data_IF_201925531068
#
_entry.id   IF_201925531068
#
_cell.length_a   1.000
_cell.length_b   1.000
_cell.length_c   1.000
_cell.angle_alpha   90.00
_cell.angle_beta   90.00
_cell.angle_gamma   90.00
#
_symmetry.space_group_name_H-M   'P 1'
#
loop_
_entity.id
_entity.type
_entity.pdbx_description
1 polymer ?
#
# COMPACT_ATOMS: atom_id res chain seq x y z
N UNK A 1 32.83 20.95 17.40
CA UNK A 1 31.25 21.59 17.04
C UNK A 1 31.07 19.95 15.68
N UNK A 2 30.93 19.26 16.25
CA UNK A 2 30.58 17.98 16.07
C UNK A 2 29.90 16.81 16.14
N UNK A 3 28.76 17.04 17.28
CA UNK A 3 27.90 15.81 17.73
C UNK A 3 26.95 15.34 16.75
N UNK A 4 27.27 14.90 15.70
CA UNK A 4 26.43 14.28 14.49
C UNK A 4 26.64 13.08 14.30
N UNK A 5 26.85 12.15 15.43
CA UNK A 5 27.52 10.71 14.90
C UNK A 5 26.56 10.35 15.18
N UNK A 6 25.23 10.05 15.47
CA UNK A 6 24.37 9.14 15.74
C UNK A 6 22.84 9.39 15.06
N UNK A 7 22.09 10.31 15.49
CA UNK A 7 20.83 11.36 15.10
C UNK A 7 20.93 11.64 13.66
N UNK A 8 19.94 11.05 12.86
CA UNK A 8 19.20 11.68 11.81
C UNK A 8 18.59 13.11 11.80
N UNK A 9 19.49 13.81 10.83
CA UNK A 9 18.87 15.20 10.64
C UNK A 9 17.67 15.51 10.26
N UNK A 10 16.94 16.42 10.48
CA UNK A 10 15.37 16.96 10.21
C UNK A 10 15.05 16.62 8.40
N UNK A 11 15.88 17.00 7.82
CA UNK A 11 15.96 16.62 6.11
C UNK A 11 15.73 15.32 5.89
N UNK A 12 16.34 14.37 6.40
CA UNK A 12 16.79 13.12 6.09
C UNK A 12 15.38 12.40 6.95
N UNK A 13 14.68 13.25 8.20
CA UNK A 13 12.87 12.37 8.67
C UNK A 13 12.29 12.51 7.52
N UNK A 14 12.20 14.08 7.45
CA UNK A 14 11.22 14.84 6.39
C UNK A 14 10.98 13.89 5.00
N UNK A 15 12.50 13.72 4.30
CA UNK A 15 12.28 12.81 3.17
C UNK A 15 11.92 11.05 3.44
N UNK A 16 12.14 10.66 4.70
CA UNK A 16 11.49 9.52 4.70
C UNK A 16 10.61 9.24 5.20
N UNK A 17 9.93 10.20 5.68
CA UNK A 17 8.16 10.57 5.77
C UNK A 17 7.42 10.55 4.83
N UNK A 18 8.19 11.39 3.52
CA UNK A 18 7.24 11.60 2.64
C UNK A 18 7.59 10.92 1.62
N UNK A 19 8.97 9.44 1.29
CA UNK A 19 8.82 8.29 0.70
C UNK A 19 7.97 7.11 1.19
N UNK A 20 8.20 7.01 2.44
CA UNK A 20 7.06 6.11 3.01
C UNK A 20 5.30 6.26 2.89
N UNK A 21 5.35 7.53 3.06
CA UNK A 21 3.52 7.95 2.22
C UNK A 21 3.76 7.78 1.01
N UNK A 22 4.02 7.97 0.00
CA UNK A 22 4.26 7.41 -1.22
C UNK A 22 3.82 6.09 -1.59
N UNK A 23 4.86 5.21 -0.44
CA UNK A 23 4.75 3.56 -0.43
C UNK A 23 3.59 3.02 0.19
N UNK A 24 2.29 3.92 0.56
CA UNK A 24 1.34 3.02 1.87
C UNK A 24 0.83 2.51 0.46
N UNK A 25 0.54 0.54 1.19
CA UNK A 25 -0.11 -0.49 0.31
C UNK A 25 -1.53 -0.34 0.06
N UNK A 26 -2.33 0.45 0.96
CA UNK A 26 -3.55 0.95 0.73
C UNK A 26 -3.64 1.45 -0.43
N UNK A 27 -2.84 2.14 -0.65
CA UNK A 27 -2.51 3.33 -1.88
C UNK A 27 -2.57 2.26 -3.65
N UNK A 28 -1.42 1.25 -3.13
CA UNK A 28 -1.02 0.54 -3.97
C UNK A 28 -1.75 -0.49 -4.21
N UNK A 29 -2.74 -1.23 -3.29
CA UNK A 29 -3.44 -1.97 -3.74
C UNK A 29 -4.66 -1.76 -4.20
N UNK A 30 -4.81 -0.39 -3.70
CA UNK A 30 -6.50 0.08 -4.15
C UNK A 30 -6.52 0.29 -5.93
N UNK A 31 -5.31 1.10 -6.24
CA UNK A 31 -5.01 1.30 -7.72
C UNK A 31 -4.63 0.02 -7.95
N UNK A 32 -4.16 -1.16 -8.00
CA UNK A 32 -4.79 -2.22 -8.32
C UNK A 32 -5.94 -2.79 -8.59
N UNK A 33 -6.77 -2.72 -7.54
CA UNK A 33 -7.64 -3.27 -7.27
C UNK A 33 -8.80 -2.64 -8.95
N UNK A 34 -8.41 -1.14 -8.71
CA UNK A 34 -9.23 -0.06 -9.21
C UNK A 34 -8.96 -0.65 -11.10
N UNK A 35 -7.88 -0.72 -11.52
CA UNK A 35 -7.15 -1.16 -12.53
C UNK A 35 -7.70 -2.40 -13.20
N UNK A 36 -7.55 -3.26 -12.23
CA UNK A 36 -7.80 -4.88 -12.79
C UNK A 36 -9.57 -4.85 -12.54
N UNK A 37 -9.91 -4.06 -11.61
CA UNK A 37 -12.01 -4.33 -11.56
C UNK A 37 -12.26 -3.45 -12.72
N UNK A 38 -11.80 -2.26 -13.62
CA UNK A 38 -11.83 -1.54 -14.65
C UNK A 38 -11.79 -3.04 -15.84
N UNK A 39 -10.57 -3.69 -15.94
CA UNK A 39 -10.36 -4.41 -17.50
C UNK A 39 -11.28 -5.31 -16.65
N UNK A 40 -11.15 -5.99 -16.03
CA UNK A 40 -12.29 -7.33 -16.06
C UNK A 40 -14.04 -6.94 -15.77
N UNK A 41 -14.66 -5.78 -15.50
CA UNK A 41 -15.76 -4.81 -16.12
C UNK A 41 -16.21 -4.76 -17.13
N UNK A 42 -15.31 -4.39 -17.86
CA UNK A 42 -14.74 -3.98 -19.55
C UNK A 42 -15.01 -5.23 -20.24
N UNK A 43 -14.23 -6.52 -19.88
CA UNK A 43 -14.49 -7.37 -20.28
C UNK A 43 -15.50 -8.92 -20.23
N UNK A 44 -16.05 -8.36 -19.08
CA UNK A 44 -17.76 -8.26 -18.69
C UNK A 44 -19.20 -8.11 -19.73
N UNK A 45 -18.30 -6.82 -19.74
CA UNK A 45 -19.64 -5.99 -20.80
C UNK A 45 -18.91 -6.33 -22.10
N UNK A 46 -18.21 -6.58 -22.89
CA UNK A 46 -17.72 -6.68 -24.26
C UNK A 46 -17.84 -8.12 -24.67
N UNK A 47 -17.91 -8.99 -23.29
CA UNK A 47 -18.60 -10.67 -23.40
C UNK A 47 -19.81 -10.68 -22.83
N UNK A 48 -20.44 -10.00 -22.76
CA UNK A 48 -22.01 -10.22 -22.27
C UNK A 48 -22.59 -11.83 -22.53
N UNK A 49 -22.78 -11.73 -23.50
CA UNK A 49 -22.87 -13.50 -24.17
C UNK A 49 -22.57 -14.54 -24.20
N UNK A 50 -21.38 -14.66 -23.54
CA UNK A 50 -20.50 -15.71 -23.39
C UNK A 50 -21.18 -16.56 -22.06
N UNK A 51 -21.37 -17.73 -23.09
CA UNK A 51 -22.13 -18.72 -22.54
C UNK A 51 -22.23 -19.03 -21.25
N UNK A 52 -23.47 -18.71 -20.69
CA UNK A 52 -24.10 -18.24 -19.14
C UNK A 52 -24.02 -19.79 -18.75
N UNK A 53 -24.63 -20.92 -19.45
CA UNK A 53 -24.83 -22.21 -19.17
C UNK A 53 -23.25 -22.68 -18.56
N UNK A 54 -21.92 -22.03 -18.72
CA UNK A 54 -20.87 -22.16 -17.77
C UNK A 54 -20.73 -22.06 -16.45
N UNK A 55 -21.85 -20.56 -16.75
CA UNK A 55 -21.68 -19.94 -15.52
C UNK A 55 -22.99 -19.89 -14.29
N UNK A 56 -24.13 -20.93 -14.57
CA UNK A 56 -25.69 -20.96 -13.94
C UNK A 56 -26.06 -19.59 -14.22
N UNK A 57 -25.87 -19.01 -15.87
CA UNK A 57 -26.83 -17.38 -15.88
C UNK A 57 -26.12 -16.21 -15.37
N UNK A 58 -24.88 -16.44 -14.65
CA UNK A 58 -24.48 -15.46 -13.80
C UNK A 58 -23.34 -14.63 -14.27
N UNK A 59 -23.19 -13.26 -14.80
CA UNK A 59 -22.00 -12.50 -15.59
C UNK A 59 -20.96 -12.29 -14.49
N UNK A 60 -20.52 -13.74 -14.10
CA UNK A 60 -19.04 -13.48 -13.01
C UNK A 60 -18.31 -12.63 -13.05
N UNK A 61 -17.44 -12.38 -14.24
CA UNK A 61 -16.61 -10.96 -14.63
C UNK A 61 -17.46 -9.63 -14.11
N UNK A 62 -18.22 -9.47 -14.55
CA UNK A 62 -19.37 -8.07 -14.34
C UNK A 62 -19.17 -8.13 -12.71
N UNK A 63 -19.68 -9.40 -11.79
CA UNK A 63 -19.87 -8.77 -10.57
C UNK A 63 -18.19 -8.81 -9.76
N UNK A 64 -17.50 -9.85 -10.54
CA UNK A 64 -15.76 -9.65 -9.60
C UNK A 64 -15.68 -8.06 -10.27
N UNK A 65 -15.47 -8.00 -11.36
CA UNK A 65 -15.31 -6.33 -11.75
C UNK A 65 -15.76 -5.62 -10.89
N UNK A 66 -17.16 -5.36 -10.61
CA UNK A 66 -17.76 -4.53 -9.97
C UNK A 66 -17.15 -4.79 -8.13
N UNK A 67 -17.30 -5.66 -7.32
CA UNK A 67 -16.89 -5.96 -6.36
C UNK A 67 -15.42 -5.24 -5.93
N UNK A 68 -14.35 -5.39 -7.50
CA UNK A 68 -13.36 -4.69 -7.31
C UNK A 68 -12.88 -3.56 -7.29
N UNK A 69 -13.82 -2.95 -7.68
CA UNK A 69 -13.91 -1.29 -8.19
C UNK A 69 -14.25 -0.93 -6.92
N UNK A 70 -15.30 -1.59 -6.34
CA UNK A 70 -15.86 -1.43 -4.98
C UNK A 70 -14.92 -0.92 -3.69
N UNK A 71 -14.26 -2.55 -3.54
CA UNK A 71 -13.22 -2.81 -2.99
C UNK A 71 -12.28 -1.47 -2.97
N UNK A 72 -11.56 -1.85 -4.26
CA UNK A 72 -10.39 -0.45 -4.54
C UNK A 72 -10.85 0.83 -4.14
N UNK A 73 -12.37 1.35 -4.24
CA UNK A 73 -12.84 2.77 -3.80
C UNK A 73 -12.56 2.96 -2.18
N UNK A 74 -13.17 1.75 -1.48
CA UNK A 74 -12.78 1.63 -0.15
C UNK A 74 -11.71 1.51 0.41
N UNK A 75 -10.76 1.04 -0.49
CA UNK A 75 -9.01 1.30 0.25
C UNK A 75 -8.88 2.56 0.00
N UNK A 76 -8.64 3.53 -1.16
CA UNK A 76 -8.58 5.10 -1.06
C UNK A 76 -9.50 5.78 0.20
N UNK A 77 -10.72 5.25 0.46
CA UNK A 77 -11.77 5.82 1.13
C UNK A 77 -10.92 6.10 2.54
N UNK A 78 -10.27 4.78 3.07
CA UNK A 78 -9.78 4.08 4.15
C UNK A 78 -8.70 5.16 4.01
N UNK A 79 -7.32 5.00 3.24
CA UNK A 79 -6.25 5.56 3.06
C UNK A 79 -6.74 7.23 3.56
N UNK A 80 -7.95 8.04 3.11
CA UNK A 80 -7.98 8.89 3.41
C UNK A 80 -8.37 9.38 4.59
N UNK A 81 -9.66 8.53 5.28
CA UNK A 81 -9.60 8.65 6.49
C UNK A 81 -8.74 8.10 8.05
N UNK A 82 -7.80 7.27 7.69
CA UNK A 82 -6.66 7.01 8.31
C UNK A 82 -5.22 6.92 7.43
N UNK A 83 -4.61 8.06 7.37
CA UNK A 83 -2.91 8.34 7.38
C UNK A 83 -2.32 8.07 8.36
N UNK A 84 -1.37 7.37 7.88
CA UNK A 84 -0.03 7.09 8.58
C UNK A 84 0.57 8.63 9.39
N UNK A 85 1.01 8.37 10.52
CA UNK A 85 1.31 9.37 11.64
C UNK A 85 2.90 9.45 11.16
N UNK A 86 3.27 10.78 11.13
CA UNK A 86 4.98 10.85 10.80
C UNK A 86 5.75 10.52 12.01
N UNK A 87 5.16 10.20 13.14
CA UNK A 87 5.44 9.92 14.85
C UNK A 87 5.60 8.57 14.36
N UNK A 88 4.91 7.47 14.03
CA UNK A 88 4.83 5.98 13.95
C UNK A 88 6.50 5.74 12.71
N UNK A 89 6.36 6.61 11.65
CA UNK A 89 7.52 6.20 10.73
C UNK A 89 8.76 6.32 11.11
N UNK A 90 9.04 7.59 11.75
CA UNK A 90 10.22 8.14 12.45
C UNK A 90 10.83 7.40 13.77
N UNK A 91 9.58 6.40 14.35
CA UNK A 91 10.07 5.61 15.69
C UNK A 91 10.65 4.76 15.02
N UNK A 92 9.84 4.11 14.15
CA UNK A 92 10.57 2.22 13.70
C UNK A 92 11.56 2.55 13.27
N UNK A 93 11.99 3.70 12.51
CA UNK A 93 12.96 3.57 11.66
C UNK A 93 14.72 3.66 12.77
N UNK A 94 14.14 5.03 14.13
CA UNK A 94 14.71 5.12 14.83
C UNK A 94 15.31 3.46 15.80
N UNK A 95 14.03 2.82 15.82
CA UNK A 95 14.24 1.50 16.50
C UNK A 95 15.04 0.60 15.66
N UNK A 96 14.74 0.28 14.24
CA UNK A 96 15.52 0.00 13.09
C UNK A 96 17.71 0.15 13.61
N UNK A 97 17.20 1.16 13.23
CA UNK A 97 19.34 1.73 13.66
C UNK A 97 19.66 1.70 14.61
N UNK A 98 18.83 2.01 16.05
CA UNK A 98 19.23 1.38 17.15
C UNK A 98 19.66 -0.61 17.17
N UNK A 99 18.65 -1.08 16.57
CA UNK A 99 18.77 -2.47 16.78
C UNK A 99 20.02 -3.04 15.55
N UNK A 100 20.36 -2.22 14.24
CA UNK A 100 21.31 -2.65 14.01
C UNK A 100 22.76 -2.30 14.80
N UNK A 101 23.05 -1.20 15.77
CA UNK A 101 23.90 -1.11 15.94
C UNK A 101 24.03 -1.84 17.83
N UNK A 102 22.91 -2.20 17.94
CA UNK A 102 22.84 -3.16 19.15
C UNK A 102 23.37 -4.45 18.98
N UNK A 103 22.92 -4.90 17.57
CA UNK A 103 23.58 -6.32 17.01
C UNK A 103 24.51 -6.13 16.52
N UNK A 104 25.36 -5.40 16.32
CA UNK A 104 26.84 -4.92 15.26
C UNK A 104 28.01 -5.37 16.82
N UNK A 105 27.32 -4.64 17.75
CA UNK A 105 27.97 -4.62 19.50
C UNK A 105 28.09 -5.91 19.97
N UNK A 106 27.07 -6.67 19.67
CA UNK A 106 27.47 -8.34 20.19
C UNK A 106 28.17 -9.23 18.99
N UNK A 107 28.61 -8.88 17.89
CA UNK A 107 28.98 -9.89 16.65
C UNK A 107 30.72 -9.19 17.12
N UNK A 108 30.89 -8.14 17.67
CA UNK A 108 32.47 -7.69 18.03
C UNK A 108 32.82 -7.96 19.20
N UNK A 109 31.85 -8.19 20.16
CA UNK A 109 32.55 -8.33 21.35
C UNK A 109 32.53 -10.30 21.79
#
# INVERSE_FOLDING_TARGET
MSDTTTAMTEEQKAALVRSTRRLDLRRILGGLFVLYGVIVTVVGIVHWDSDPEKTGGIHINLWVGLSMLVGGLLFFLWDRLNPVPAEDIIGQAEAETQQKAAGEGRELA
#
